data_IF_658234013035
#
_entry.id   IF_658234013035
#
_cell.length_a   1.000
_cell.length_b   1.000
_cell.length_c   1.000
_cell.angle_alpha   90.00
_cell.angle_beta   90.00
_cell.angle_gamma   90.00
#
_symmetry.space_group_name_H-M   'P 1'
#
loop_
_entity.id
_entity.type
_entity.pdbx_description
1 polymer ?
#
# COMPACT_ATOMS: atom_id res chain seq x y z
N UNK A 1 15.02 49.51 21.37
CA UNK A 1 14.71 48.11 21.84
C UNK A 1 13.27 47.89 21.05
N UNK A 2 12.90 46.23 21.06
CA UNK A 2 12.12 45.89 19.85
C UNK A 2 12.27 46.05 18.48
N UNK A 3 12.95 44.72 17.81
CA UNK A 3 12.79 44.70 16.72
C UNK A 3 13.28 42.94 16.69
N UNK A 4 11.89 42.17 17.02
CA UNK A 4 12.11 40.41 17.44
C UNK A 4 11.30 39.46 17.42
N UNK A 5 10.08 39.99 16.93
CA UNK A 5 8.82 39.15 16.99
C UNK A 5 8.07 38.69 15.33
N UNK A 6 8.94 39.00 14.61
CA UNK A 6 7.97 38.64 13.56
C UNK A 6 8.30 37.06 12.75
N UNK A 7 9.19 36.77 13.40
CA UNK A 7 9.55 35.04 12.51
C UNK A 7 9.10 34.18 13.02
N UNK A 8 8.33 34.21 13.92
CA UNK A 8 7.72 32.80 14.61
C UNK A 8 6.44 32.65 14.30
N UNK A 9 5.76 32.60 13.15
CA UNK A 9 4.08 32.49 12.55
C UNK A 9 4.29 31.45 11.32
N UNK A 10 5.58 31.59 10.62
CA UNK A 10 5.52 30.79 9.20
C UNK A 10 6.06 29.53 8.99
N UNK A 11 6.18 28.67 10.71
CA UNK A 11 6.38 27.72 10.94
C UNK A 11 5.20 26.32 10.98
N UNK A 12 3.92 27.26 10.98
CA UNK A 12 2.87 26.12 11.16
C UNK A 12 2.34 25.47 10.10
N UNK A 13 2.32 25.59 8.79
CA UNK A 13 1.82 25.48 7.99
C UNK A 13 2.65 23.81 7.02
N UNK A 14 3.27 23.55 7.67
CA UNK A 14 4.46 22.38 7.24
C UNK A 14 3.31 20.83 7.81
N UNK A 15 2.72 21.00 8.59
CA UNK A 15 1.93 19.98 9.49
C UNK A 15 1.00 19.23 8.60
N UNK A 16 0.73 19.14 7.09
CA UNK A 16 -0.35 18.81 6.28
C UNK A 16 -0.14 17.46 5.39
N UNK A 17 1.11 16.60 5.50
CA UNK A 17 1.02 15.87 3.96
C UNK A 17 0.94 14.38 4.48
N UNK A 18 0.95 14.07 6.13
CA UNK A 18 0.54 13.35 6.52
C UNK A 18 -0.67 12.17 6.43
N UNK A 19 -1.56 12.60 6.53
CA UNK A 19 -3.11 11.97 6.49
C UNK A 19 -3.48 11.51 5.41
N UNK A 20 -2.80 11.48 3.93
CA UNK A 20 -3.26 11.18 2.49
C UNK A 20 -2.59 9.48 2.64
N UNK A 21 -1.97 8.90 3.92
CA UNK A 21 -1.17 7.60 3.86
C UNK A 21 -2.21 6.11 4.07
N UNK A 22 -3.37 6.66 4.28
CA UNK A 22 -4.39 5.38 4.61
C UNK A 22 -5.66 6.18 4.01
N UNK A 23 -6.89 4.89 4.30
CA UNK A 23 -8.39 4.92 4.28
C UNK A 23 -8.56 5.13 3.34
N UNK A 24 -9.98 5.43 2.70
CA UNK A 24 -11.16 5.33 1.73
C UNK A 24 -10.34 6.02 0.71
N UNK A 25 -9.41 7.33 1.06
CA UNK A 25 -9.25 8.84 0.08
C UNK A 25 -8.23 8.45 -0.27
N UNK A 26 -7.17 7.71 0.18
CA UNK A 26 -5.86 7.15 0.03
C UNK A 26 -5.52 6.75 -1.25
N UNK A 27 -4.39 7.76 -1.86
CA UNK A 27 -3.95 7.20 -3.08
C UNK A 27 -3.43 5.67 -3.67
N UNK A 28 -3.71 5.03 -4.36
CA UNK A 28 -2.73 3.40 -4.76
C UNK A 28 -1.75 3.81 -4.94
N UNK A 29 -0.60 2.98 -4.61
CA UNK A 29 0.55 2.84 -5.00
C UNK A 29 0.89 1.88 -5.73
N UNK A 30 1.21 1.84 -6.90
CA UNK A 30 1.69 1.26 -7.77
C UNK A 30 2.81 0.07 -7.96
N UNK A 31 2.85 -1.23 -8.09
CA UNK A 31 4.03 -1.71 -7.74
C UNK A 31 4.30 -2.86 -9.29
N UNK A 32 5.33 -2.65 -9.62
CA UNK A 32 5.55 -3.43 -10.97
C UNK A 32 6.29 -5.02 -10.50
N UNK A 33 5.60 -5.61 -11.35
CA UNK A 33 5.95 -7.47 -10.70
C UNK A 33 6.75 -7.91 -12.04
N UNK A 34 7.30 -9.10 -12.06
CA UNK A 34 8.36 -9.55 -12.60
C UNK A 34 6.75 -10.54 -13.61
N UNK A 35 5.78 -10.86 -13.42
CA UNK A 35 4.47 -11.28 -13.66
C UNK A 35 4.15 -10.61 -14.60
N UNK A 36 3.27 -10.94 -15.78
CA UNK A 36 2.35 -9.82 -16.64
C UNK A 36 1.30 -8.67 -15.82
N UNK A 37 0.72 -9.10 -14.81
CA UNK A 37 -0.37 -8.14 -13.87
C UNK A 37 0.46 -7.57 -12.68
N UNK A 38 0.78 -6.32 -12.94
CA UNK A 38 1.02 -5.64 -12.26
C UNK A 38 0.15 -5.36 -10.44
N UNK A 39 0.25 -4.28 -10.02
CA UNK A 39 -0.46 -4.68 -8.26
C UNK A 39 -0.96 -3.17 -8.29
N UNK A 40 -1.42 -2.85 -7.52
CA UNK A 40 -1.93 -1.44 -6.64
C UNK A 40 -2.61 -1.61 -5.81
N UNK A 41 -1.88 -1.07 -4.61
CA UNK A 41 -2.65 -1.16 -3.42
C UNK A 41 -2.66 -0.02 -2.13
N UNK A 42 -3.26 -0.29 -1.51
CA UNK A 42 -3.03 1.29 -0.25
C UNK A 42 -3.59 0.60 1.24
N UNK A 43 -3.39 1.43 2.16
CA UNK A 43 -3.71 0.65 3.58
C UNK A 43 -5.25 1.35 3.39
N UNK A 44 -6.57 0.25 3.78
CA UNK A 44 -8.15 0.57 4.09
C UNK A 44 -8.26 1.33 5.01
N UNK A 45 -7.11 1.50 6.06
CA UNK A 45 -7.10 1.75 7.36
C UNK A 45 -6.15 2.24 8.24
N UNK A 46 -6.22 3.27 8.57
CA UNK A 46 -5.50 4.03 9.69
C UNK A 46 -4.52 2.87 10.53
N UNK A 47 -5.31 1.93 11.17
CA UNK A 47 -4.13 1.14 12.16
C UNK A 47 -3.86 -0.20 11.22
N UNK A 48 -3.88 -0.16 10.02
CA UNK A 48 -2.68 -0.47 9.10
C UNK A 48 -3.26 -2.67 9.30
N UNK A 49 -4.14 -2.97 8.99
CA UNK A 49 -5.25 -3.58 9.59
C UNK A 49 -5.81 -4.12 8.64
N UNK A 50 -5.50 -3.47 7.18
CA UNK A 50 -6.63 -3.67 6.64
C UNK A 50 -5.89 -3.16 4.86
N UNK A 51 -5.60 -4.05 3.90
CA UNK A 51 -5.46 -3.25 2.53
C UNK A 51 -6.37 -3.08 1.25
N UNK A 52 -6.25 -2.38 0.22
CA UNK A 52 -7.04 -2.45 -0.50
C UNK A 52 -6.23 -2.47 -1.85
N UNK A 53 -6.71 -4.17 -2.92
CA UNK A 53 -6.06 -4.69 -3.69
C UNK A 53 -6.48 -4.36 -5.07
N UNK A 54 -5.80 -3.80 -6.04
CA UNK A 54 -6.32 -4.14 -7.25
C UNK A 54 -5.22 -4.65 -7.82
N UNK A 55 -5.45 -6.09 -9.35
CA UNK A 55 -4.50 -6.88 -9.70
C UNK A 55 -4.51 -6.25 -11.21
N UNK A 56 -3.75 -6.26 -12.01
CA UNK A 56 -3.76 -5.97 -13.07
C UNK A 56 -4.76 -4.71 -13.59
N UNK A 57 -5.28 -4.70 -14.69
CA UNK A 57 -6.31 -3.40 -14.68
C UNK A 57 -7.42 -3.56 -14.17
N UNK A 58 -7.99 -4.16 -13.45
CA UNK A 58 -9.05 -4.51 -12.80
C UNK A 58 -9.58 -3.24 -12.10
N UNK A 59 -10.87 -2.96 -12.25
CA UNK A 59 -11.37 -1.96 -11.62
C UNK A 59 -11.83 -3.29 -10.27
N UNK A 60 -11.68 -4.34 -9.87
CA UNK A 60 -12.55 -4.93 -8.71
C UNK A 60 -11.36 -4.31 -7.82
N UNK A 61 -11.78 -4.29 -6.53
CA UNK A 61 -11.04 -3.95 -5.60
C UNK A 61 -10.93 -5.14 -4.13
N UNK A 62 -9.95 -5.37 -3.95
CA UNK A 62 -10.05 -6.63 -3.15
C UNK A 62 -9.56 -5.97 -1.57
N UNK A 63 -10.19 -5.99 -0.50
CA UNK A 63 -10.17 -5.56 0.78
C UNK A 63 -9.86 -7.15 2.03
N UNK A 64 -8.80 -6.86 2.05
CA UNK A 64 -7.44 -7.63 2.35
C UNK A 64 -7.48 -7.50 3.98
N UNK A 65 -7.60 -8.32 4.65
CA UNK A 65 -7.45 -8.25 6.49
C UNK A 65 -6.43 -8.42 6.48
N UNK A 66 -5.67 -8.23 7.37
CA UNK A 66 -3.95 -8.54 7.97
C UNK A 66 -4.16 -9.78 8.81
N UNK A 67 -3.46 -11.04 8.72
CA UNK A 67 -3.22 -12.36 9.07
C UNK A 67 -2.30 -12.48 9.33
N UNK A 68 -2.20 -13.78 10.64
CA UNK A 68 -0.49 -13.81 11.17
C UNK A 68 0.51 -14.59 10.00
N UNK A 69 1.67 -14.17 10.24
CA UNK A 69 2.29 -14.61 8.83
C UNK A 69 3.81 -15.02 9.95
N UNK A 70 4.42 -15.54 9.56
CA UNK A 70 5.56 -16.07 9.82
C UNK A 70 7.18 -15.10 9.12
N UNK A 71 6.65 -14.64 8.30
CA UNK A 71 8.02 -13.37 7.36
C UNK A 71 7.07 -12.36 6.52
N UNK A 72 7.51 -11.36 7.57
CA UNK A 72 6.66 -10.21 6.11
C UNK A 72 5.42 -9.44 6.69
N UNK A 73 4.43 -9.38 6.17
CA UNK A 73 3.13 -9.25 6.69
C UNK A 73 1.82 -10.01 5.32
N UNK A 74 0.76 -10.60 5.75
CA UNK A 74 -0.01 -11.24 5.33
C UNK A 74 -0.90 -10.42 5.32
N UNK A 75 -2.02 -10.80 4.28
CA UNK A 75 -3.27 -10.25 3.98
C UNK A 75 -4.07 -11.13 3.22
N UNK A 76 -5.53 -10.99 3.60
CA UNK A 76 -6.88 -12.04 2.35
C UNK A 76 -7.67 -11.81 2.80
N UNK A 77 -8.74 -11.74 2.10
CA UNK A 77 -10.39 -12.10 1.98
C UNK A 77 -11.32 -12.93 2.26
N UNK A 78 -10.14 -14.12 2.02
CA UNK A 78 -10.82 -15.81 1.94
C UNK A 78 -10.41 -16.10 0.34
N UNK A 79 -10.63 -14.96 -0.32
CA UNK A 79 -10.32 -15.42 -2.07
C UNK A 79 -9.05 -15.27 -2.75
N UNK A 80 -9.02 -14.37 -2.83
CA UNK A 80 -7.30 -14.14 -2.78
C UNK A 80 -6.59 -13.36 -1.52
N UNK A 81 -4.93 -13.67 -1.89
CA UNK A 81 -4.30 -13.65 -0.57
C UNK A 81 -2.53 -12.43 -1.19
N UNK A 82 -2.70 -11.41 -0.56
CA UNK A 82 -1.22 -10.78 -0.70
C UNK A 82 -0.11 -10.77 0.10
N UNK A 83 0.87 -11.85 -0.02
CA UNK A 83 1.95 -11.68 1.25
C UNK A 83 2.88 -10.72 0.65
N UNK A 84 3.63 -9.84 1.46
CA UNK A 84 4.66 -9.11 1.45
C UNK A 84 5.63 -9.46 2.26
N UNK A 85 7.02 -10.20 1.45
CA UNK A 85 7.88 -11.23 2.49
C UNK A 85 8.32 -10.20 3.02
N UNK A 86 8.90 -8.94 2.29
CA UNK A 86 9.84 -7.57 2.48
C UNK A 86 10.72 -7.41 1.68
N UNK A 87 10.81 -8.16 0.59
CA UNK A 87 11.82 -8.15 -0.74
C UNK A 87 10.96 -8.13 -1.66
N UNK A 88 10.41 -8.72 -1.93
CA UNK A 88 8.74 -8.93 -3.15
C UNK A 88 7.50 -9.39 -2.65
N UNK A 89 6.90 -9.17 -2.77
CA UNK A 89 5.22 -9.42 -2.63
C UNK A 89 4.77 -10.34 -4.07
N UNK A 90 4.05 -11.21 -3.59
CA UNK A 90 2.80 -12.20 -4.47
C UNK A 90 1.57 -11.90 -4.28
N UNK A 91 0.66 -12.49 -5.27
CA UNK A 91 -0.96 -12.42 -4.98
C UNK A 91 -1.21 -13.15 -5.91
N UNK A 92 -2.05 -14.70 -4.97
CA UNK A 92 -2.57 -15.77 -5.28
C UNK A 92 -4.24 -15.91 -5.06
N UNK A 93 -4.63 -17.06 -5.89
CA UNK A 93 -6.24 -17.16 -5.09
C UNK A 93 -5.56 -18.58 -4.07
N UNK A 94 -6.68 -18.45 -3.42
CA UNK A 94 -6.84 -19.38 -2.51
C UNK A 94 -7.22 -20.66 -2.99
N UNK A 95 -8.67 -20.68 -3.73
CA UNK A 95 -8.95 -21.78 -4.43
C UNK A 95 -8.23 -22.57 -4.87
N UNK A 96 -7.23 -22.08 -5.67
CA UNK A 96 -6.44 -23.28 -6.48
C UNK A 96 -5.06 -23.19 -6.42
N UNK A 97 -4.48 -22.01 -5.56
CA UNK A 97 -3.21 -21.68 -5.15
C UNK A 97 -2.75 -20.66 -5.91
N UNK A 98 -3.13 -20.34 -7.34
CA UNK A 98 -3.02 -19.88 -8.70
C UNK A 98 -2.14 -18.84 -8.28
N UNK A 99 -0.87 -18.24 -9.00
CA UNK A 99 -0.46 -17.22 -8.78
C UNK A 99 -0.68 -15.99 -9.86
N UNK A 100 -1.60 -14.82 -8.92
CA UNK A 100 -1.93 -13.75 -10.14
C UNK A 100 -0.68 -12.59 -10.31
N UNK A 101 0.27 -12.73 -9.43
CA UNK A 101 1.61 -11.52 -9.37
C UNK A 101 1.97 -12.07 -8.65
N UNK A 102 3.71 -12.01 -8.80
CA UNK A 102 4.84 -12.14 -7.89
C UNK A 102 5.96 -11.49 -8.66
N UNK A 103 6.64 -11.53 -7.90
CA UNK A 103 8.43 -10.23 -7.63
C UNK A 103 7.90 -8.88 -7.69
N UNK A 104 6.93 -8.69 -6.62
CA UNK A 104 6.01 -7.37 -6.60
C UNK A 104 6.65 -6.61 -5.90
N UNK A 105 6.97 -5.58 -6.21
CA UNK A 105 7.78 -4.38 -5.59
C UNK A 105 7.10 -3.23 -5.84
N UNK A 106 7.72 -1.86 -5.13
CA UNK A 106 7.61 -0.69 -5.45
C UNK A 106 8.76 -0.10 -6.68
N UNK A 107 8.39 0.85 -7.48
CA UNK A 107 9.10 0.90 -8.97
C UNK A 107 9.98 1.76 -8.14
N UNK A 108 11.05 1.78 -7.94
CA UNK A 108 12.33 2.97 -8.05
C UNK A 108 11.68 3.54 -9.61
N UNK A 109 11.05 4.56 -9.52
CA UNK A 109 11.71 5.35 -11.12
C UNK A 109 12.77 5.44 -11.32
N UNK A 110 13.26 4.66 -12.59
CA UNK A 110 14.70 5.15 -12.54
C UNK A 110 14.27 6.35 -13.83
N UNK A 111 14.57 7.45 -13.00
CA UNK A 111 14.99 8.65 -13.62
C UNK A 111 16.00 8.86 -14.50
#
# INVERSE_FOLDING_TARGET
>A
MKKGLSILIAALLLGGCGHWQSGPDAPFVRWKCQSQQNIAWRYADDKRTAIDLKVGNSERIHTLRKEPATRGSFYSDGVIAFHDKGNEALVYRIADDKLLAHGCSASLISI
#
